data_IF_029690887031
#
_entry.id   IF_029690887031
#
_cell.length_a   1.000
_cell.length_b   1.000
_cell.length_c   1.000
_cell.angle_alpha   90.00
_cell.angle_beta   90.00
_cell.angle_gamma   90.00
#
_symmetry.space_group_name_H-M   'P 1'
#
loop_
_entity.id
_entity.type
_entity.pdbx_description
1 polymer ?
#
# COMPACT_ATOMS: atom_id res chain seq x y z
N UNK A 1 2.50 -28.31 9.28
CA UNK A 1 0.98 -28.01 10.39
C UNK A 1 -0.35 -28.44 9.27
N UNK A 2 -0.62 -29.72 10.05
CA UNK A 2 -2.03 -30.50 9.35
C UNK A 2 -3.38 -29.72 10.00
N UNK A 3 -3.49 -28.18 8.73
CA UNK A 3 -4.73 -27.74 9.04
C UNK A 3 -5.63 -27.54 7.56
N UNK A 4 -6.93 -27.71 8.21
CA UNK A 4 -8.02 -28.19 7.53
C UNK A 4 -9.39 -26.89 7.67
N UNK A 5 -10.21 -26.82 6.49
CA UNK A 5 -11.50 -25.66 6.69
C UNK A 5 -12.05 -26.12 8.30
N UNK A 6 -12.18 -26.95 8.83
CA UNK A 6 -12.63 -27.02 10.49
C UNK A 6 -11.62 -26.31 11.79
N UNK A 7 -9.91 -26.04 11.68
CA UNK A 7 -9.29 -25.35 12.23
C UNK A 7 -9.53 -24.01 12.65
N UNK A 8 -9.37 -23.86 14.02
CA UNK A 8 -9.95 -22.44 14.68
C UNK A 8 -8.21 -21.76 14.75
N UNK A 9 -8.36 -20.73 14.78
CA UNK A 9 -7.24 -19.97 15.36
C UNK A 9 -8.24 -19.39 16.25
N UNK A 10 -7.40 -19.52 17.70
CA UNK A 10 -7.90 -18.67 18.92
C UNK A 10 -6.75 -17.78 19.48
N UNK A 11 -7.26 -16.62 19.73
CA UNK A 11 -6.86 -15.00 19.96
C UNK A 11 -6.92 -14.66 21.47
N UNK A 12 -6.00 -14.62 22.82
CA UNK A 12 -6.73 -14.07 23.77
C UNK A 12 -7.24 -15.33 24.87
N UNK A 13 -8.12 -16.68 23.89
CA UNK A 13 -8.46 -17.63 25.11
C UNK A 13 -8.99 -18.52 24.39
N UNK A 14 -9.24 -19.62 24.95
CA UNK A 14 -9.88 -21.53 24.42
C UNK A 14 -11.34 -21.23 24.69
N UNK A 15 -12.40 -21.87 23.70
CA UNK A 15 -13.25 -21.89 24.41
C UNK A 15 -13.29 -22.65 25.65
N UNK A 16 -15.19 -22.64 26.23
CA UNK A 16 -15.02 -23.67 27.37
C UNK A 16 -15.16 -25.08 26.69
N UNK A 17 -14.54 -25.87 27.40
CA UNK A 17 -14.26 -27.35 26.88
C UNK A 17 -13.73 -27.79 26.32
N UNK A 18 -12.85 -26.45 25.26
CA UNK A 18 -12.11 -26.86 24.49
C UNK A 18 -10.59 -28.07 25.20
N UNK A 19 -9.95 -28.62 24.58
CA UNK A 19 -9.21 -29.65 24.96
C UNK A 19 -7.55 -28.99 24.46
N UNK A 20 -6.95 -28.27 25.61
CA UNK A 20 -6.23 -27.97 25.19
C UNK A 20 -4.79 -28.37 25.04
N UNK A 21 -3.61 -28.77 24.44
CA UNK A 21 -2.57 -29.94 24.29
C UNK A 21 -1.83 -29.29 25.63
N UNK A 22 -1.27 -30.34 26.49
CA UNK A 22 -0.47 -30.35 27.54
C UNK A 22 0.31 -29.12 27.61
N UNK A 23 1.07 -28.78 26.46
CA UNK A 23 2.63 -28.21 27.03
C UNK A 23 2.04 -26.53 27.14
N UNK A 24 0.51 -26.06 26.91
CA UNK A 24 -0.21 -24.73 27.05
C UNK A 24 -0.94 -25.02 28.75
N UNK A 25 0.04 -24.33 29.09
CA UNK A 25 0.31 -24.08 30.68
C UNK A 25 -1.42 -22.87 31.33
N UNK A 26 -1.71 -21.82 30.43
CA UNK A 26 -2.17 -21.17 30.07
C UNK A 26 -3.28 -20.89 29.33
N UNK A 27 -4.73 -21.22 29.55
CA UNK A 27 -6.03 -21.07 28.90
C UNK A 27 -6.51 -19.95 28.27
N UNK A 28 -5.79 -18.87 29.05
CA UNK A 28 -6.37 -17.54 29.09
C UNK A 28 -5.88 -16.19 28.62
N UNK A 29 -6.15 -15.15 28.49
CA UNK A 29 -4.77 -14.37 28.98
C UNK A 29 -5.92 -12.57 29.37
N UNK A 30 -5.70 -12.01 30.25
CA UNK A 30 -5.56 -11.01 30.78
C UNK A 30 -5.04 -10.00 30.58
N UNK A 31 -5.42 -8.90 29.46
CA UNK A 31 -4.50 -7.67 29.12
C UNK A 31 -5.18 -7.30 27.76
N UNK A 32 -4.64 -6.21 27.08
CA UNK A 32 -5.06 -5.85 25.78
C UNK A 32 -4.24 -6.32 24.75
N UNK A 33 -4.81 -6.57 23.65
CA UNK A 33 -3.90 -7.03 22.58
C UNK A 33 -4.55 -6.30 21.07
N UNK A 34 -3.52 -5.96 20.73
CA UNK A 34 -3.09 -4.55 19.65
C UNK A 34 -3.10 -5.51 18.73
N UNK A 35 -2.03 -5.84 17.90
CA UNK A 35 -1.93 -6.51 17.18
C UNK A 35 -1.60 -7.71 16.82
N UNK A 36 -1.73 -8.65 15.71
CA UNK A 36 -1.43 -9.92 15.91
C UNK A 36 -1.64 -9.82 14.43
N UNK A 37 -0.08 -10.66 13.81
CA UNK A 37 0.52 -11.06 12.90
C UNK A 37 0.70 -11.87 12.21
N UNK A 38 -0.05 -13.02 11.53
CA UNK A 38 0.75 -14.28 11.25
C UNK A 38 1.18 -14.20 9.76
N UNK A 39 1.84 -15.08 9.52
CA UNK A 39 2.37 -14.96 8.27
C UNK A 39 2.56 -13.80 7.24
N UNK A 40 3.26 -12.66 8.44
CA UNK A 40 3.71 -11.54 7.50
C UNK A 40 2.14 -10.89 7.51
N UNK A 41 0.64 -11.37 7.89
CA UNK A 41 -0.51 -10.62 7.90
C UNK A 41 -0.71 -10.41 8.72
N UNK A 42 -1.39 -9.15 8.93
CA UNK A 42 -1.66 -8.43 10.21
C UNK A 42 -3.46 -9.70 9.98
N UNK A 43 -3.91 -9.76 11.38
CA UNK A 43 -5.08 -10.50 11.65
C UNK A 43 -6.08 -9.56 12.24
N UNK A 44 -7.66 -9.07 11.35
CA UNK A 44 -8.38 -8.46 11.97
C UNK A 44 -8.92 -8.89 13.31
N UNK A 45 -8.09 -8.29 14.54
CA UNK A 45 -8.64 -9.06 15.67
C UNK A 45 -10.52 -8.52 15.93
N UNK A 46 -10.92 -7.96 14.97
CA UNK A 46 -12.33 -7.28 14.92
C UNK A 46 -13.25 -7.88 13.85
N UNK A 47 -12.36 -9.13 13.04
CA UNK A 47 -12.70 -10.04 11.98
C UNK A 47 -12.94 -11.43 12.58
N UNK A 48 -13.68 -11.76 13.58
CA UNK A 48 -13.97 -12.93 13.96
C UNK A 48 -15.29 -14.20 13.73
N UNK A 49 -14.90 -15.12 13.86
CA UNK A 49 -16.48 -16.02 13.23
C UNK A 49 -17.09 -15.88 14.76
N UNK A 50 -16.36 -16.00 16.08
CA UNK A 50 -17.05 -15.71 17.16
C UNK A 50 -16.35 -15.07 18.38
N UNK A 51 -17.10 -14.72 19.60
CA UNK A 51 -16.63 -13.64 20.29
C UNK A 51 -16.68 -14.47 21.80
N UNK A 52 -15.75 -14.63 22.62
CA UNK A 52 -16.25 -14.80 24.33
C UNK A 52 -15.21 -13.83 25.00
N UNK A 53 -16.01 -12.73 24.94
CA UNK A 53 -15.49 -11.92 26.56
C UNK A 53 -14.22 -10.78 25.95
N UNK A 54 -14.99 -10.38 24.47
CA UNK A 54 -13.78 -9.02 24.15
C UNK A 54 -14.82 -8.03 24.78
N UNK A 55 -13.72 -7.24 25.22
CA UNK A 55 -14.24 -5.41 25.42
C UNK A 55 -13.07 -4.54 24.40
N UNK A 56 -12.96 -3.42 24.07
CA UNK A 56 -12.05 -2.77 23.30
C UNK A 56 -11.53 -2.20 24.97
N UNK A 57 -10.41 -1.56 24.92
CA UNK A 57 -9.44 -1.27 26.15
C UNK A 57 -8.28 0.01 25.14
N UNK A 58 -7.95 0.81 25.92
CA UNK A 58 -7.17 1.88 25.45
C UNK A 58 -5.80 1.63 24.80
N UNK A 59 -5.92 1.85 23.68
CA UNK A 59 -4.18 1.66 23.64
C UNK A 59 -3.45 2.08 24.20
N UNK A 60 -2.04 1.03 24.21
CA UNK A 60 -0.74 1.46 24.59
C UNK A 60 -0.54 3.02 24.04
N UNK A 61 0.99 3.20 24.68
CA UNK A 61 1.70 4.60 23.54
C UNK A 61 1.85 4.14 22.68
N UNK A 62 1.39 4.32 21.29
CA UNK A 62 1.99 4.39 20.13
C UNK A 62 2.89 5.07 19.65
N UNK A 63 3.88 4.90 18.70
CA UNK A 63 4.40 5.70 18.31
C UNK A 63 3.59 6.79 17.12
N UNK A 64 3.94 7.84 17.14
CA UNK A 64 2.97 8.60 16.55
C UNK A 64 3.01 8.55 14.79
N UNK A 65 1.24 8.18 14.89
CA UNK A 65 0.82 8.09 13.65
C UNK A 65 0.63 8.40 12.82
N UNK A 66 1.86 9.02 11.65
CA UNK A 66 1.56 9.72 10.76
C UNK A 66 0.48 9.41 9.74
N UNK A 67 -0.68 10.60 10.51
CA UNK A 67 -1.92 10.62 10.01
C UNK A 67 -1.82 11.34 8.76
N UNK A 68 -0.60 11.55 7.76
CA UNK A 68 -0.47 11.52 6.54
C UNK A 68 0.08 10.63 5.48
N UNK A 69 0.66 9.55 6.12
CA UNK A 69 0.93 8.46 5.33
C UNK A 69 -0.24 7.43 4.95
N UNK A 70 -0.94 6.79 3.76
CA UNK A 70 -1.18 5.34 3.94
C UNK A 70 -0.72 3.97 3.59
N UNK A 71 -1.08 3.08 3.92
CA UNK A 71 -0.39 1.58 3.65
C UNK A 71 -0.96 1.04 2.36
N UNK A 72 -0.35 0.73 1.54
CA UNK A 72 -0.85 -0.71 0.83
C UNK A 72 -0.70 -1.93 0.98
N UNK A 73 -1.44 -2.88 1.16
CA UNK A 73 -0.87 -4.45 1.07
C UNK A 73 -0.37 -5.11 -0.55
N UNK A 74 -0.99 -4.61 -1.37
CA UNK A 74 -1.09 -4.94 -2.66
C UNK A 74 -2.44 -5.49 -3.29
N UNK A 75 -3.56 -5.91 -2.55
CA UNK A 75 -4.94 -6.27 -2.58
C UNK A 75 -5.99 -5.16 -2.87
N UNK A 76 -5.56 -4.15 -2.79
CA UNK A 76 -6.32 -3.16 -3.11
C UNK A 76 -5.90 -1.35 -3.50
N UNK A 77 -6.87 -0.35 -3.70
CA UNK A 77 -6.35 0.81 -4.42
C UNK A 77 -7.29 1.97 -3.86
N UNK A 78 -6.98 3.16 -3.90
CA UNK A 78 -7.30 4.30 -3.41
C UNK A 78 -7.94 5.09 -4.69
N UNK A 79 -9.03 5.40 -4.79
CA UNK A 79 -9.50 7.01 -5.84
C UNK A 79 -9.51 7.65 -5.31
N UNK A 80 -8.94 9.08 -5.95
CA UNK A 80 -9.23 10.64 -5.47
C UNK A 80 -9.97 10.91 -6.36
N UNK A 81 -10.83 12.15 -6.02
CA UNK A 81 -11.45 12.97 -7.14
C UNK A 81 -10.64 13.38 -8.25
N UNK A 82 -11.11 13.85 -8.99
CA UNK A 82 -10.51 14.39 -10.33
C UNK A 82 -10.34 15.96 -9.72
N UNK A 83 -9.46 16.61 -9.73
CA UNK A 83 -8.96 18.14 -9.87
C UNK A 83 -9.90 18.96 -10.94
N UNK A 84 -10.82 20.16 -9.98
CA UNK A 84 -11.24 21.16 -10.89
C UNK A 84 -10.33 21.77 -11.74
N UNK A 85 -10.80 22.16 -12.99
CA UNK A 85 -10.06 22.69 -13.97
C UNK A 85 -8.82 22.58 -14.30
N UNK A 86 -8.56 21.12 -14.20
CA UNK A 86 -7.28 20.88 -15.05
C UNK A 86 -6.50 21.38 -16.19
N UNK A 87 -5.41 21.94 -16.25
CA UNK A 87 -5.12 22.09 -17.36
C UNK A 87 -4.36 20.90 -18.16
N UNK A 88 -5.27 21.21 -19.59
CA UNK A 88 -4.84 19.88 -20.74
C UNK A 88 -3.48 19.78 -21.10
N UNK A 89 -2.84 20.77 -21.34
CA UNK A 89 -1.13 20.67 -21.78
C UNK A 89 -0.72 20.84 -20.59
N UNK A 90 -0.80 20.90 -19.54
CA UNK A 90 0.23 21.06 -18.57
C UNK A 90 -0.08 20.42 -16.98
N UNK A 91 0.66 19.72 -16.29
CA UNK A 91 0.39 18.96 -14.94
C UNK A 91 1.77 18.74 -14.55
N UNK A 92 1.25 18.42 -12.63
CA UNK A 92 2.26 18.20 -11.85
C UNK A 92 1.49 16.81 -11.23
N UNK A 93 2.32 15.75 -11.52
CA UNK A 93 1.93 14.69 -10.21
C UNK A 93 3.27 14.47 -9.14
N UNK A 94 2.88 15.04 -8.14
CA UNK A 94 3.98 14.51 -6.84
C UNK A 94 3.36 13.72 -5.59
N UNK A 95 4.44 12.64 -5.09
CA UNK A 95 3.84 12.02 -4.35
C UNK A 95 5.18 11.54 -3.38
N UNK A 96 5.13 10.96 -2.17
CA UNK A 96 6.06 10.10 -1.65
C UNK A 96 5.79 9.01 -1.33
N UNK A 97 6.35 7.95 -1.48
CA UNK A 97 6.42 6.27 -1.26
C UNK A 97 7.40 6.14 -0.42
N UNK A 98 7.23 4.65 -0.01
CA UNK A 98 7.86 3.83 0.92
C UNK A 98 7.82 2.91 0.62
N UNK A 99 8.61 1.74 -0.03
CA UNK A 99 8.07 0.09 -0.44
C UNK A 99 9.24 -0.67 -0.75
N UNK A 100 9.43 -1.82 -0.42
CA UNK A 100 10.36 -2.98 -1.13
C UNK A 100 9.97 -3.60 -2.71
N UNK A 101 8.76 -3.45 -2.72
CA UNK A 101 8.16 -3.74 -3.64
C UNK A 101 9.18 -3.87 -5.35
N UNK A 102 9.73 -4.30 -6.02
CA UNK A 102 10.17 -4.21 -7.06
C UNK A 102 8.86 -3.79 -8.16
N UNK A 103 7.70 -4.34 -8.43
CA UNK A 103 7.09 -4.35 -8.93
C UNK A 103 5.39 -3.55 -8.24
N UNK A 104 4.96 -2.26 -8.98
CA UNK A 104 4.23 -1.95 -8.37
C UNK A 104 3.42 -0.40 -9.21
N UNK A 105 2.05 -0.21 -9.39
CA UNK A 105 1.46 0.80 -9.60
C UNK A 105 0.97 2.10 -8.40
N UNK A 106 1.88 3.22 -8.45
CA UNK A 106 1.68 4.04 -8.04
C UNK A 106 0.75 5.15 -7.76
N UNK A 107 0.70 5.29 -9.21
CA UNK A 107 -0.83 6.19 -9.57
C UNK A 107 -1.25 6.12 -11.15
N UNK A 108 -2.47 6.12 -11.27
CA UNK A 108 -2.61 5.90 -12.46
C UNK A 108 -4.06 6.73 -12.98
N UNK A 109 -4.19 7.36 -14.44
CA UNK A 109 -5.43 8.23 -13.98
C UNK A 109 -5.63 7.82 -15.71
N UNK A 110 -6.38 7.23 -15.94
CA UNK A 110 -7.40 6.25 -17.41
C UNK A 110 -8.22 7.76 -18.15
N UNK A 111 -7.93 7.85 -19.08
CA UNK A 111 -9.05 8.15 -20.03
C UNK A 111 -10.24 7.31 -20.92
N UNK A 112 -11.07 6.72 -20.00
CA UNK A 112 -11.53 5.64 -20.61
C UNK A 112 -12.63 6.01 -22.19
N UNK A 113 -12.69 7.05 -22.41
CA UNK A 113 -13.28 7.00 -23.96
C UNK A 113 -12.16 7.29 -25.14
N UNK A 114 -11.18 7.28 -25.19
CA UNK A 114 -9.87 7.44 -26.10
C UNK A 114 -8.38 7.09 -25.86
N UNK A 115 -8.53 6.50 -24.39
CA UNK A 115 -7.75 5.40 -24.38
C UNK A 115 -6.13 6.25 -23.88
N UNK A 116 -6.31 7.64 -23.47
CA UNK A 116 -5.15 8.81 -23.15
C UNK A 116 -5.06 7.84 -21.75
N UNK A 117 -3.47 8.07 -21.08
CA UNK A 117 -2.90 7.61 -19.59
C UNK A 117 -2.32 8.54 -19.10
N UNK A 118 -2.10 8.68 -17.83
CA UNK A 118 -0.57 8.36 -17.41
C UNK A 118 -0.31 7.79 -16.34
N UNK A 119 0.60 7.06 -16.04
CA UNK A 119 0.78 6.44 -14.77
C UNK A 119 2.31 6.37 -14.40
N UNK A 120 2.64 6.12 -12.78
CA UNK A 120 3.67 6.23 -11.85
C UNK A 120 3.85 4.62 -11.93
N UNK A 121 4.69 4.26 -12.07
CA UNK A 121 5.24 2.63 -11.35
C UNK A 121 6.55 2.75 -11.18
N UNK A 122 6.50 1.02 -10.28
CA UNK A 122 7.97 0.56 -10.36
C UNK A 122 7.83 -0.40 -11.34
N UNK A 123 9.17 -0.53 -11.68
CA UNK A 123 9.73 -1.86 -12.49
C UNK A 123 11.02 -2.31 -12.54
N UNK A 124 11.29 -3.42 -11.83
CA UNK A 124 12.18 -3.81 -11.15
C UNK A 124 12.93 -2.74 -10.20
N UNK A 125 12.27 -2.50 -9.39
CA UNK A 125 12.22 -1.44 -8.38
C UNK A 125 13.34 0.56 -8.75
N UNK A 126 13.11 0.51 -9.94
CA UNK A 126 12.89 1.45 -10.93
C UNK A 126 11.87 2.66 -11.51
N UNK A 127 11.67 3.72 -10.83
CA UNK A 127 10.72 4.36 -11.29
C UNK A 127 10.11 5.06 -12.95
N UNK A 128 9.33 4.53 -12.88
CA UNK A 128 8.79 4.97 -14.54
C UNK A 128 7.65 5.88 -14.83
N UNK A 129 7.68 6.79 -15.41
CA UNK A 129 6.81 7.59 -15.51
C UNK A 129 6.09 7.16 -17.01
N UNK A 130 4.75 7.69 -17.73
CA UNK A 130 4.30 7.50 -18.60
C UNK A 130 3.46 7.94 -19.05
N UNK A 131 3.41 8.65 -20.12
CA UNK A 131 1.84 9.35 -20.62
C UNK A 131 1.55 8.85 -22.46
N UNK A 132 0.43 8.43 -22.48
CA UNK A 132 -0.08 8.43 -23.82
C UNK A 132 -1.39 9.66 -23.67
N UNK A 133 -1.05 9.89 -25.23
CA UNK A 133 -2.01 11.49 -25.47
C UNK A 133 -2.73 11.21 -26.87
N UNK A 134 -2.67 9.64 -27.17
CA UNK A 134 -3.36 9.39 -28.71
C UNK A 134 -2.22 8.81 -29.54
N UNK A 135 -2.89 8.74 -30.98
CA UNK A 135 -1.68 7.78 -32.05
C UNK A 135 -0.13 8.20 -31.83
N UNK A 136 0.41 9.23 -31.52
CA UNK A 136 1.70 9.40 -31.61
C UNK A 136 2.70 9.86 -30.62
N UNK A 137 1.64 10.07 -29.25
CA UNK A 137 2.13 10.89 -27.91
C UNK A 137 2.39 10.05 -26.62
N UNK A 138 3.07 9.00 -27.39
CA UNK A 138 3.94 8.09 -26.26
C UNK A 138 4.91 8.90 -25.56
N UNK A 139 5.22 8.91 -24.15
CA UNK A 139 6.40 9.42 -23.65
C UNK A 139 7.16 8.15 -22.70
N UNK A 140 8.09 7.95 -22.29
CA UNK A 140 8.45 7.09 -21.13
C UNK A 140 9.93 7.29 -20.64
N UNK A 141 9.87 7.63 -19.11
CA UNK A 141 11.16 8.19 -18.86
C UNK A 141 11.07 7.01 -17.60
N UNK A 142 12.44 6.87 -17.63
CA UNK A 142 12.70 5.43 -16.52
C UNK A 142 14.37 5.57 -15.76
N UNK A 143 13.90 5.56 -14.59
CA UNK A 143 15.23 6.14 -13.51
C UNK A 143 16.34 5.38 -13.90
N UNK A 144 17.99 5.78 -13.75
CA UNK A 144 18.88 4.61 -13.67
C UNK A 144 18.67 3.92 -12.23
N UNK A 145 18.33 4.77 -11.17
CA UNK A 145 18.59 3.81 -9.67
C UNK A 145 17.33 3.09 -9.81
N UNK A 146 17.50 2.21 -8.40
CA UNK A 146 16.45 2.00 -7.76
C UNK A 146 16.37 2.87 -6.95
N UNK A 147 14.85 2.27 -5.89
CA UNK A 147 14.25 3.79 -5.27
C UNK A 147 13.12 2.74 -4.53
N UNK A 148 13.10 1.19 -4.18
CA UNK A 148 12.72 0.16 -3.74
C UNK A 148 13.77 0.02 -2.44
N UNK A 149 13.90 1.12 -1.83
CA UNK A 149 15.17 0.67 -0.47
C UNK A 149 14.40 1.10 0.81
N UNK A 150 12.99 0.96 1.28
CA UNK A 150 12.64 0.99 2.45
C UNK A 150 12.65 2.26 2.71
N UNK A 151 13.31 3.14 2.28
CA UNK A 151 13.23 4.06 2.23
C UNK A 151 11.95 5.50 1.52
N UNK A 152 12.01 6.75 2.24
CA UNK A 152 10.86 7.56 1.91
C UNK A 152 11.53 7.91 1.14
N UNK A 153 10.77 8.21 -0.38
CA UNK A 153 11.49 8.68 -1.47
C UNK A 153 10.35 9.85 -2.04
N UNK A 154 10.98 10.37 -2.44
CA UNK A 154 10.06 12.11 -3.44
C UNK A 154 9.98 11.70 -4.45
N UNK A 155 8.87 11.61 -5.30
CA UNK A 155 9.36 11.81 -6.90
C UNK A 155 8.30 12.86 -6.91
N UNK A 156 8.22 13.74 -8.65
CA UNK A 156 7.44 14.76 -9.20
C UNK A 156 7.42 14.16 -10.54
N UNK A 157 6.65 13.75 -11.24
CA UNK A 157 6.25 14.22 -12.67
C UNK A 157 5.61 15.07 -13.55
N UNK A 158 5.96 15.59 -14.31
CA UNK A 158 5.59 16.98 -14.82
C UNK A 158 5.42 16.46 -16.69
N UNK A 159 4.27 17.00 -16.73
CA UNK A 159 4.38 17.19 -18.53
C UNK A 159 3.77 18.81 -18.80
N UNK A 160 4.69 19.30 -19.58
CA UNK A 160 3.95 20.41 -20.55
C UNK A 160 4.03 20.05 -22.11
N UNK A 161 3.40 19.99 -22.82
CA UNK A 161 2.71 19.22 -23.90
C UNK A 161 3.14 18.05 -24.20
N UNK A 162 4.09 18.17 -25.24
CA UNK A 162 4.48 16.48 -25.27
C UNK A 162 5.87 16.52 -24.70
N UNK A 163 6.03 17.36 -24.02
CA UNK A 163 7.87 17.06 -23.30
C UNK A 163 7.45 16.57 -21.35
N UNK A 164 7.89 15.57 -21.18
CA UNK A 164 7.91 14.89 -20.12
C UNK A 164 9.12 15.60 -19.10
N UNK A 165 9.35 15.54 -17.83
CA UNK A 165 9.65 15.77 -16.83
C UNK A 165 9.73 14.55 -15.51
N UNK A 166 10.86 14.06 -15.69
CA UNK A 166 10.48 13.13 -14.03
C UNK A 166 11.97 13.21 -13.04
N UNK A 167 11.28 13.66 -11.74
CA UNK A 167 12.33 14.27 -10.87
C UNK A 167 12.49 13.36 -9.91
N UNK A 168 13.38 12.58 -9.48
CA UNK A 168 13.80 11.31 -7.96
C UNK A 168 14.34 11.45 -7.42
N UNK A 169 14.19 12.26 -6.32
CA UNK A 169 14.98 12.64 -5.38
C UNK A 169 16.12 13.91 -6.22
N UNK A 170 16.82 13.51 -6.28
CA UNK A 170 18.20 14.23 -6.96
C UNK A 170 18.45 13.80 -8.44
N UNK A 171 17.87 12.87 -8.94
CA UNK A 171 18.20 12.07 -10.31
C UNK A 171 16.71 13.23 -11.57
N UNK A 172 17.07 13.63 -12.13
CA UNK A 172 16.48 13.99 -13.28
C UNK A 172 16.68 13.63 -14.68
N UNK A 173 15.24 13.44 -15.58
CA UNK A 173 14.96 12.32 -16.92
C UNK A 173 14.19 13.79 -17.43
N UNK A 174 14.12 13.96 -18.69
CA UNK A 174 13.57 14.86 -19.72
C UNK A 174 13.25 13.96 -20.74
N UNK A 175 12.00 14.03 -21.54
CA UNK A 175 11.86 13.50 -22.97
C UNK A 175 11.07 13.80 -23.11
#
# INVERSE_FOLDING_TARGET
MDLDSNSFFYIGGTPKGYRVPRKLKARNFAGCLYEVILDGKKVGLWNFITNQGCDGCKEGAEEEADFSSYSFSGDGYAILPQIKRYKEFSYVVALRFKTFDENALLFFAPNSDNGDFVSLELRDGHVVYQFNLGSQSRSVLKTTKKYNTGSWIRLAAERENLQGRLVVEDEYHDG
#
